data_IF_072879258323
#
_entry.id   IF_072879258323
#
_cell.length_a   1.000
_cell.length_b   1.000
_cell.length_c   1.000
_cell.angle_alpha   90.00
_cell.angle_beta   90.00
_cell.angle_gamma   90.00
#
_symmetry.space_group_name_H-M   'P 1'
#
loop_
_entity.id
_entity.type
_entity.pdbx_description
1 polymer ?
#
# COMPACT_ATOMS: atom_id res chain seq x y z
N UNK A 1 28.33 30.03 40.18
CA UNK A 1 28.88 30.86 38.77
C UNK A 1 27.93 29.99 37.52
N UNK A 2 26.68 30.44 37.04
CA UNK A 2 25.63 29.76 36.62
C UNK A 2 26.44 30.52 35.08
N UNK A 3 26.29 28.99 33.90
CA UNK A 3 26.90 29.67 32.34
C UNK A 3 25.73 29.44 32.14
N UNK A 4 24.88 30.46 30.98
CA UNK A 4 24.04 30.08 29.65
C UNK A 4 24.14 29.72 28.47
N UNK A 5 23.93 28.82 28.15
CA UNK A 5 23.83 28.45 26.66
C UNK A 5 23.62 29.16 25.69
N UNK A 6 24.59 30.22 25.10
CA UNK A 6 24.75 31.13 24.09
C UNK A 6 25.88 31.03 23.23
N UNK A 7 26.96 30.46 23.77
CA UNK A 7 28.66 30.59 23.34
C UNK A 7 29.19 29.46 22.48
N UNK A 8 28.13 28.72 21.37
CA UNK A 8 29.00 27.80 20.76
C UNK A 8 28.20 28.14 18.91
N UNK A 9 28.41 29.21 18.55
CA UNK A 9 28.19 29.97 17.32
C UNK A 9 29.52 30.67 17.24
N UNK A 10 30.62 30.58 16.63
CA UNK A 10 31.31 31.37 15.66
C UNK A 10 32.71 30.30 15.11
N UNK A 11 32.34 29.71 13.68
CA UNK A 11 33.50 29.78 12.86
C UNK A 11 33.01 30.31 11.52
N UNK A 12 34.06 30.92 11.13
CA UNK A 12 34.23 31.93 10.76
C UNK A 12 34.34 31.24 9.12
N UNK A 13 33.39 31.01 8.04
CA UNK A 13 33.71 30.79 6.44
C UNK A 13 33.23 31.90 5.96
N UNK A 14 34.25 32.65 5.31
CA UNK A 14 34.11 34.24 4.47
C UNK A 14 32.88 33.33 3.11
N UNK A 15 31.98 34.97 3.22
CA UNK A 15 31.88 35.84 2.09
C UNK A 15 30.89 34.39 0.67
N UNK A 16 29.64 34.34 1.03
CA UNK A 16 28.79 34.60 -0.50
C UNK A 16 27.42 34.38 0.84
N UNK A 17 26.87 35.37 0.10
CA UNK A 17 25.39 35.29 0.64
C UNK A 17 24.44 34.59 0.08
N UNK A 18 24.58 33.19 -0.12
CA UNK A 18 23.06 32.11 0.02
C UNK A 18 22.57 32.64 0.72
N UNK A 19 21.76 33.39 0.43
CA UNK A 19 20.25 33.21 0.74
C UNK A 19 19.51 31.86 0.86
N UNK A 20 20.04 31.15 2.02
CA UNK A 20 19.21 29.87 2.43
C UNK A 20 17.81 30.39 2.61
N UNK A 21 17.06 30.05 1.37
CA UNK A 21 15.25 30.20 2.28
C UNK A 21 15.60 29.35 3.34
N UNK A 22 14.90 30.18 4.40
CA UNK A 22 14.65 29.31 5.52
C UNK A 22 13.34 28.12 4.84
N UNK A 23 13.61 27.42 3.70
CA UNK A 23 12.75 26.04 3.70
C UNK A 23 12.92 24.95 5.48
N UNK A 24 13.05 25.90 6.52
CA UNK A 24 12.42 24.88 7.78
C UNK A 24 11.38 23.92 7.67
N UNK A 25 11.65 22.65 7.25
CA UNK A 25 11.14 21.71 8.12
C UNK A 25 9.46 21.66 7.12
N UNK A 26 9.27 22.23 5.77
CA UNK A 26 7.78 21.61 6.06
C UNK A 26 8.04 20.33 5.92
N UNK A 27 7.31 18.98 6.49
CA UNK A 27 7.18 17.89 6.73
C UNK A 27 6.15 17.75 5.15
N UNK A 28 6.76 16.63 4.38
CA UNK A 28 5.86 16.20 3.19
C UNK A 28 4.61 15.62 3.54
N UNK A 29 3.42 16.14 2.68
CA UNK A 29 2.13 15.25 2.80
C UNK A 29 1.53 14.73 1.58
N UNK A 30 1.11 13.18 1.82
CA UNK A 30 1.61 12.43 0.62
C UNK A 30 0.68 11.91 0.62
N UNK A 31 0.25 11.32 -0.77
CA UNK A 31 -1.48 10.17 -0.39
C UNK A 31 0.02 8.83 -1.06
N UNK A 32 -0.54 7.86 -0.34
CA UNK A 32 0.06 6.55 -0.53
C UNK A 32 -1.24 5.45 -1.28
N UNK A 33 -0.67 5.22 -2.79
CA UNK A 33 -1.64 4.11 -3.64
C UNK A 33 -1.40 2.69 -2.49
N UNK A 34 -2.70 2.47 -1.82
CA UNK A 34 -2.37 1.83 -1.21
C UNK A 34 -3.89 0.32 -1.31
N UNK A 35 -3.29 -0.73 -1.49
CA UNK A 35 -3.55 -2.19 -1.98
C UNK A 35 -4.17 -2.41 -0.89
N UNK A 36 -3.20 -2.70 0.16
CA UNK A 36 -3.76 -3.70 1.65
C UNK A 36 -3.02 -5.04 1.61
N UNK A 37 -2.44 -5.01 0.17
CA UNK A 37 -1.18 -6.22 0.14
C UNK A 37 0.52 -5.85 1.16
N UNK A 38 1.40 -6.43 0.81
CA UNK A 38 2.79 -6.44 1.69
C UNK A 38 3.48 -5.03 0.68
N UNK A 39 3.72 -4.69 -0.07
CA UNK A 39 3.98 -3.93 -0.91
C UNK A 39 3.72 -2.55 -0.67
N UNK A 40 2.86 -1.92 -0.54
CA UNK A 40 1.58 -0.84 -0.51
C UNK A 40 1.69 -0.93 0.85
N UNK A 41 1.50 -1.46 1.65
CA UNK A 41 1.56 -0.99 3.08
C UNK A 41 2.77 -0.96 3.98
N UNK A 42 3.83 -1.84 3.37
CA UNK A 42 5.29 -1.10 3.59
C UNK A 42 5.67 -0.09 3.01
N UNK A 43 5.23 0.34 1.92
CA UNK A 43 5.28 1.85 1.23
C UNK A 43 4.69 2.65 2.54
N UNK A 44 3.33 2.57 2.77
CA UNK A 44 2.88 3.22 4.00
C UNK A 44 3.25 3.83 4.88
N UNK A 45 4.35 2.09 5.53
CA UNK A 45 4.89 2.60 6.58
C UNK A 45 6.40 3.06 6.46
N UNK A 46 7.05 3.05 5.82
CA UNK A 46 8.23 3.81 4.83
C UNK A 46 8.36 5.55 4.99
N UNK A 47 6.72 5.85 4.61
CA UNK A 47 6.52 7.04 4.58
C UNK A 47 6.58 7.45 5.92
N UNK A 48 5.60 7.10 7.20
CA UNK A 48 5.48 7.66 8.11
C UNK A 48 6.81 7.57 8.65
N UNK A 49 7.66 6.58 8.65
CA UNK A 49 9.38 6.36 9.42
C UNK A 49 10.18 7.31 8.47
N UNK A 50 9.61 8.26 7.47
CA UNK A 50 10.58 9.21 6.79
C UNK A 50 9.74 10.49 7.46
N UNK A 51 8.82 10.29 8.89
CA UNK A 51 8.35 11.53 9.18
C UNK A 51 7.53 12.37 8.66
N UNK A 52 6.80 12.04 7.61
CA UNK A 52 5.56 12.32 6.40
C UNK A 52 4.53 12.13 6.76
N UNK A 53 3.60 13.42 6.99
CA UNK A 53 2.20 13.34 6.88
C UNK A 53 1.58 12.40 5.91
N UNK A 54 0.22 11.18 5.74
CA UNK A 54 -0.21 10.78 4.75
C UNK A 54 -1.44 11.67 4.96
N UNK A 55 -1.79 11.99 4.03
CA UNK A 55 -3.08 12.60 3.44
C UNK A 55 -4.07 11.56 3.39
N UNK A 56 -3.80 11.09 2.62
CA UNK A 56 -5.06 9.66 2.70
C UNK A 56 -4.19 8.29 2.10
N UNK A 57 -4.56 7.08 2.16
CA UNK A 57 -4.73 5.94 1.46
C UNK A 57 -5.69 5.98 0.63
N UNK A 58 -5.25 5.95 -0.64
CA UNK A 58 -5.58 6.04 -1.79
C UNK A 58 -6.11 4.35 -2.41
N UNK A 59 -7.16 3.89 -2.52
CA UNK A 59 -7.65 2.50 -3.11
C UNK A 59 -8.18 2.18 -4.34
N UNK A 60 -8.17 2.18 -5.40
CA UNK A 60 -8.61 1.71 -6.43
C UNK A 60 -9.48 0.57 -6.10
N UNK A 61 -10.92 0.44 -6.14
CA UNK A 61 -11.71 -0.72 -5.64
C UNK A 61 -11.85 -1.13 -7.32
N UNK A 62 -11.83 -1.81 -7.77
CA UNK A 62 -11.91 -2.26 -9.57
C UNK A 62 -13.27 -3.15 -9.31
N UNK A 63 -13.96 -3.37 -10.63
CA UNK A 63 -15.16 -3.86 -10.49
C UNK A 63 -15.13 -4.82 -11.73
N UNK A 64 -13.68 -5.60 -11.10
CA UNK A 64 -13.39 -6.75 -12.94
C UNK A 64 -12.63 -7.81 -11.81
N UNK A 65 -12.78 -8.84 -12.08
CA UNK A 65 -12.70 -10.30 -12.16
C UNK A 65 -10.61 -10.31 -11.77
N UNK A 66 -9.92 -9.14 -12.96
CA UNK A 66 -8.58 -9.23 -12.97
C UNK A 66 -8.19 -7.84 -13.72
N UNK A 67 -7.29 -7.40 -12.92
CA UNK A 67 -6.49 -5.82 -13.22
C UNK A 67 -5.46 -6.38 -13.23
N UNK A 68 -4.46 -5.64 -14.15
CA UNK A 68 -2.91 -5.26 -14.58
C UNK A 68 -2.66 -4.50 -13.33
N UNK A 69 -3.49 -3.40 -13.57
CA UNK A 69 -2.69 -1.94 -12.51
C UNK A 69 -3.06 -2.24 -10.76
N UNK A 70 -4.23 -2.86 -10.03
CA UNK A 70 -4.43 -2.90 -9.00
C UNK A 70 -5.03 -4.48 -8.90
N UNK A 71 -4.92 -4.80 -6.93
CA UNK A 71 -5.12 -5.40 -6.62
C UNK A 71 -6.63 -5.63 -6.37
N UNK A 72 -7.45 -6.88 -6.82
CA UNK A 72 -9.37 -6.85 -6.67
C UNK A 72 -9.89 -6.55 -5.43
N UNK A 73 -9.50 -8.48 -5.12
CA UNK A 73 -10.85 -9.22 -4.25
C UNK A 73 -10.90 -8.62 -2.72
N UNK A 74 -9.62 -8.45 -2.80
CA UNK A 74 -9.21 -7.88 -1.12
C UNK A 74 -9.36 -6.16 -0.71
N UNK A 75 -8.67 -5.55 -1.66
CA UNK A 75 -8.35 -4.03 -1.50
C UNK A 75 -9.54 -3.39 -0.82
N UNK A 76 -10.43 -3.30 -0.52
CA UNK A 76 -11.41 -2.96 0.62
C UNK A 76 -10.76 -2.98 1.75
N UNK A 77 -9.85 -4.08 2.25
CA UNK A 77 -9.61 -4.03 3.60
C UNK A 77 -8.12 -2.58 4.01
N UNK A 78 -7.92 -2.39 2.94
CA UNK A 78 -7.21 -1.04 3.30
C UNK A 78 -7.52 -0.03 3.80
N UNK A 79 -8.89 0.10 3.62
CA UNK A 79 -9.70 1.16 4.36
C UNK A 79 -9.60 0.78 5.71
N UNK A 80 -9.90 -0.48 6.56
CA UNK A 80 -9.68 -0.96 8.26
C UNK A 80 -7.98 -1.10 7.98
N UNK A 81 -7.05 -1.26 7.19
CA UNK A 81 -5.85 -0.93 7.77
C UNK A 81 -5.32 0.42 7.44
N UNK A 82 -5.73 1.71 6.65
CA UNK A 82 -6.24 3.16 7.05
C UNK A 82 -6.40 3.44 8.54
N UNK A 83 -7.44 2.79 8.80
CA UNK A 83 -7.79 3.02 10.29
C UNK A 83 -6.95 2.80 11.07
N UNK A 84 -6.51 1.62 11.09
CA UNK A 84 -5.30 1.00 12.19
C UNK A 84 -4.23 1.54 12.27
N UNK A 85 -3.95 2.82 11.02
CA UNK A 85 -2.35 3.07 10.68
C UNK A 85 -3.05 4.92 11.37
N UNK A 86 -4.18 5.44 11.66
CA UNK A 86 -4.47 6.43 11.78
C UNK A 86 -4.53 7.45 10.68
N UNK A 87 -4.72 6.69 9.44
CA UNK A 87 -4.82 7.64 8.48
C UNK A 87 -6.40 7.51 7.53
N UNK A 88 -6.42 8.95 7.02
CA UNK A 88 -7.89 8.64 6.05
C UNK A 88 -7.70 7.80 5.28
N UNK A 89 -9.17 7.21 5.01
CA UNK A 89 -8.89 6.27 3.10
C UNK A 89 -9.95 6.65 2.33
N UNK A 90 -9.29 7.24 1.09
CA UNK A 90 -9.97 7.61 -0.07
C UNK A 90 -10.70 5.96 -0.90
N UNK A 91 -11.04 5.74 -1.08
CA UNK A 91 -11.81 4.70 -2.10
C UNK A 91 -12.09 5.07 -3.35
N UNK A 92 -11.98 4.57 -4.47
CA UNK A 92 -11.98 5.07 -6.01
C UNK A 92 -12.45 4.01 -6.44
N UNK A 93 -14.02 4.06 -6.80
CA UNK A 93 -14.54 3.19 -7.72
C UNK A 93 -13.84 2.89 -9.09
N UNK A 94 -13.39 2.22 -9.61
CA UNK A 94 -13.59 2.01 -11.02
C UNK A 94 -13.77 0.97 -12.36
N UNK A 95 -14.63 0.65 -13.20
CA UNK A 95 -15.30 0.24 -14.12
C UNK A 95 -14.20 -0.81 -14.26
N UNK A 96 -12.84 -0.85 -14.39
CA UNK A 96 -11.68 -1.47 -14.52
C UNK A 96 -11.18 -1.85 -15.84
N UNK A 97 -11.65 -0.51 -16.43
CA UNK A 97 -11.00 -0.89 -17.97
C UNK A 97 -9.81 -0.23 -18.25
N UNK A 98 -8.74 -0.89 -18.92
CA UNK A 98 -7.55 -0.32 -18.61
C UNK A 98 -7.44 1.07 -19.55
N UNK A 99 -6.69 2.19 -19.09
CA UNK A 99 -6.84 3.13 -18.95
C UNK A 99 -7.38 4.02 -18.01
N UNK A 100 -8.65 3.76 -17.56
CA UNK A 100 -9.84 4.09 -17.26
C UNK A 100 -9.78 4.28 -15.63
N UNK A 101 -8.82 3.27 -14.89
CA UNK A 101 -8.47 3.67 -14.17
C UNK A 101 -7.55 4.32 -13.22
N UNK A 102 -7.06 5.05 -14.74
CA UNK A 102 -5.66 6.46 -14.24
C UNK A 102 -6.77 6.89 -14.19
N UNK A 103 -7.34 7.40 -14.89
CA UNK A 103 -8.19 8.55 -15.38
C UNK A 103 -9.43 8.84 -13.90
N UNK A 104 -9.88 7.69 -13.57
CA UNK A 104 -10.75 7.63 -12.65
C UNK A 104 -9.91 7.76 -11.05
N UNK A 105 -8.68 7.60 -10.90
CA UNK A 105 -7.96 7.91 -9.86
C UNK A 105 -7.69 9.13 -9.85
N UNK A 106 -7.08 9.96 -11.57
CA UNK A 106 -6.42 11.08 -11.18
C UNK A 106 -8.57 12.19 -10.96
N UNK A 107 -9.33 11.58 -11.51
CA UNK A 107 -10.53 12.44 -10.83
C UNK A 107 -10.56 12.36 -9.70
N UNK A 108 -10.41 11.32 -8.83
CA UNK A 108 -11.01 11.52 -7.56
C UNK A 108 -9.85 11.79 -6.73
N UNK A 109 -8.92 12.04 -6.82
CA UNK A 109 -7.35 12.86 -6.50
C UNK A 109 -7.80 14.11 -6.61
N UNK A 110 -8.54 14.50 -7.60
CA UNK A 110 -9.05 16.22 -8.25
C UNK A 110 -9.75 16.74 -7.58
N UNK A 111 -11.34 15.89 -6.84
CA UNK A 111 -12.21 16.51 -7.26
C UNK A 111 -13.02 15.49 -5.90
N UNK A 112 -12.52 14.64 -5.52
CA UNK A 112 -13.23 13.84 -4.97
C UNK A 112 -14.22 12.82 -5.05
N UNK A 113 -14.76 11.95 -4.35
CA UNK A 113 -15.33 10.64 -4.71
C UNK A 113 -16.88 11.08 -4.50
N UNK A 114 -18.11 9.96 -4.85
CA UNK A 114 -19.19 10.27 -5.01
C UNK A 114 -19.26 8.99 -3.62
N UNK A 115 -19.97 9.63 -2.51
CA UNK A 115 -20.02 8.65 -1.07
C UNK A 115 -21.69 7.62 -1.67
N UNK A 116 -22.64 8.03 -2.92
CA UNK A 116 -23.66 6.98 -2.88
C UNK A 116 -22.68 5.88 -4.30
N UNK A 117 -21.92 6.49 -5.07
CA UNK A 117 -20.96 5.13 -6.09
C UNK A 117 -20.20 4.36 -4.75
N UNK A 118 -19.60 4.55 -3.82
CA UNK A 118 -19.09 4.07 -2.89
C UNK A 118 -19.83 2.78 -1.86
N UNK A 119 -21.07 3.44 -1.11
CA UNK A 119 -22.38 2.59 -0.65
C UNK A 119 -22.65 1.93 -2.21
N UNK A 120 -23.03 2.07 -2.87
CA UNK A 120 -23.62 0.97 -3.59
C UNK A 120 -22.89 -0.20 -4.18
N UNK A 121 -21.26 0.26 -4.15
CA UNK A 121 -20.21 -0.90 -4.34
C UNK A 121 -20.25 -1.84 -3.42
N UNK A 122 -19.92 -1.20 -1.90
CA UNK A 122 -20.08 -2.18 -0.98
C UNK A 122 -21.68 -2.67 -0.82
N UNK A 123 -23.15 -2.52 -0.89
CA UNK A 123 -23.80 -2.81 -1.05
C UNK A 123 -24.08 -4.00 -2.13
N UNK A 124 -23.58 -4.12 -3.58
CA UNK A 124 -23.77 -4.63 -4.12
C UNK A 124 -22.80 -6.20 -4.08
N UNK A 125 -22.08 -6.33 -3.03
CA UNK A 125 -21.07 -7.16 -2.73
C UNK A 125 -21.76 -7.70 -0.95
N UNK A 126 -22.78 -7.35 -0.46
CA UNK A 126 -23.18 -7.74 0.52
C UNK A 126 -21.94 -7.24 2.00
N UNK A 127 -21.37 -6.31 1.70
CA UNK A 127 -20.12 -5.77 2.44
C UNK A 127 -20.21 -4.18 3.07
N UNK A 128 -20.33 -4.52 4.22
CA UNK A 128 -19.97 -3.06 5.07
C UNK A 128 -18.89 -2.19 4.74
N UNK A 129 -18.87 -1.22 4.49
CA UNK A 129 -17.62 -0.18 4.56
C UNK A 129 -17.10 0.55 5.39
N UNK A 130 -15.70 -0.18 4.99
CA UNK A 130 -15.09 0.82 6.80
C UNK A 130 -15.17 2.26 6.42
N UNK A 131 -14.37 3.01 7.43
CA UNK A 131 -14.91 4.84 7.45
C UNK A 131 -13.83 5.23 6.09
N UNK A 132 -14.30 5.85 5.59
CA UNK A 132 -13.84 6.61 4.75
C UNK A 132 -14.23 8.17 4.22
N UNK A 133 -13.35 9.15 3.31
CA UNK A 133 -13.22 10.53 3.04
C UNK A 133 -13.78 10.28 1.79
N UNK A 134 -14.59 11.40 1.09
CA UNK A 134 -14.74 11.68 -0.25
C UNK A 134 -13.90 12.07 -0.54
N UNK A 135 -12.65 13.05 -0.11
CA UNK A 135 -11.52 13.81 -0.74
C UNK A 135 -10.34 14.10 0.36
N UNK A 136 -8.96 14.31 -0.50
CA UNK A 136 -8.08 14.73 0.30
C UNK A 136 -8.20 16.03 0.91
N UNK A 137 -8.41 16.50 1.65
CA UNK A 137 -8.58 17.53 2.19
C UNK A 137 -7.10 18.72 2.73
N UNK A 138 -7.12 19.81 2.28
CA UNK A 138 -5.41 20.71 2.09
C UNK A 138 -4.46 20.47 1.31
N UNK A 139 -3.65 20.62 1.72
CA UNK A 139 -1.99 20.12 0.33
C UNK A 139 -1.83 19.31 0.74
N UNK A 140 -1.10 18.29 -0.40
CA UNK A 140 -0.69 17.75 -0.44
C UNK A 140 0.23 17.77 -1.61
N UNK A 141 2.12 17.20 -1.82
CA UNK A 141 2.81 17.12 -2.83
C UNK A 141 3.55 16.12 -2.84
N UNK A 142 3.09 15.12 -2.86
CA UNK A 142 3.66 13.68 -3.69
C UNK A 142 2.49 12.60 -3.24
N UNK A 143 2.76 11.70 -4.23
CA UNK A 143 2.71 10.54 -4.08
C UNK A 143 3.44 9.12 -3.85
N UNK A 144 3.42 8.81 -2.57
CA UNK A 144 4.08 6.87 -2.80
C UNK A 144 3.41 5.80 -3.43
N UNK A 145 4.22 4.93 -3.58
CA UNK A 145 3.82 3.80 -4.73
C UNK A 145 4.64 2.42 -4.48
N UNK A 146 3.82 1.11 -3.62
CA UNK A 146 4.41 0.11 -3.34
C UNK A 146 5.13 -0.47 -4.57
N UNK A 147 5.13 0.06 -5.56
CA UNK A 147 5.98 -1.17 -7.12
C UNK A 147 7.22 -1.20 -6.68
N UNK A 148 7.21 -2.61 -6.74
CA UNK A 148 8.69 -3.15 -6.55
C UNK A 148 9.36 -3.25 -8.05
N UNK A 149 8.52 -3.79 -9.16
CA UNK A 149 9.27 -4.16 -10.34
C UNK A 149 8.34 -3.69 -12.03
N UNK A 150 7.45 -2.90 -11.50
CA UNK A 150 6.40 -2.81 -12.83
C UNK A 150 6.54 -1.55 -13.33
N UNK A 151 7.55 -1.56 -14.52
CA UNK A 151 7.66 -0.25 -14.90
C UNK A 151 6.39 0.44 -15.61
N UNK A 152 5.00 -0.32 -15.98
CA UNK A 152 3.72 -0.20 -16.30
C UNK A 152 3.02 0.81 -15.47
N UNK A 153 3.35 -0.36 -14.37
CA UNK A 153 2.43 0.72 -13.37
C UNK A 153 3.19 2.22 -12.78
N UNK A 154 4.53 2.34 -12.45
CA UNK A 154 5.21 3.55 -12.59
C UNK A 154 5.09 4.54 -13.39
N UNK A 155 5.13 4.16 -14.85
CA UNK A 155 4.90 5.21 -16.01
C UNK A 155 3.91 5.47 -15.49
N UNK A 156 2.67 4.69 -15.70
CA UNK A 156 1.27 5.55 -15.93
C UNK A 156 0.67 6.69 -14.34
N UNK A 157 1.68 6.56 -13.42
CA UNK A 157 1.41 6.90 -11.57
C UNK A 157 2.67 8.39 -12.09
N UNK A 158 3.17 8.13 -12.82
CA UNK A 158 4.20 9.39 -13.02
C UNK A 158 3.59 10.50 -13.93
N UNK A 159 2.87 9.90 -15.13
CA UNK A 159 1.63 10.59 -15.76
C UNK A 159 0.99 11.16 -15.57
N UNK A 160 0.46 10.82 -14.49
CA UNK A 160 -0.83 10.94 -13.47
C UNK A 160 -0.31 12.08 -12.41
N UNK A 161 0.89 11.53 -11.80
CA UNK A 161 1.46 12.65 -10.70
C UNK A 161 1.92 14.07 -12.00
N UNK A 162 2.32 13.85 -12.65
CA UNK A 162 2.85 15.20 -13.43
C UNK A 162 1.59 16.01 -14.26
N UNK A 163 0.37 15.80 -13.77
CA UNK A 163 -0.68 16.62 -14.35
C UNK A 163 -1.30 17.27 -12.90
N UNK A 164 -1.01 16.35 -12.06
CA UNK A 164 -1.26 16.33 -10.71
C UNK A 164 -0.68 17.87 -10.06
N UNK A 165 0.81 17.80 -10.73
CA UNK A 165 2.07 18.86 -10.19
C UNK A 165 2.50 18.55 -9.09
N UNK A 166 2.70 17.10 -8.56
CA UNK A 166 3.02 16.47 -7.52
C UNK A 166 4.38 15.45 -8.01
N UNK A 167 5.22 15.56 -6.48
CA UNK A 167 6.46 14.59 -6.93
C UNK A 167 5.81 12.65 -6.81
N UNK A 168 6.73 12.00 -7.22
CA UNK A 168 6.62 10.25 -6.89
C UNK A 168 7.43 9.67 -6.66
N UNK A 169 7.26 8.93 -5.51
CA UNK A 169 8.23 8.04 -4.69
C UNK A 169 7.94 6.82 -4.72
N UNK A 170 8.87 5.88 -5.12
CA UNK A 170 8.93 4.55 -5.60
C UNK A 170 9.43 3.70 -4.38
N UNK A 171 9.43 3.60 -3.04
CA UNK A 171 10.41 2.91 -2.16
C UNK A 171 10.97 2.13 -2.18
N UNK A 172 10.64 0.83 -3.14
CA UNK A 172 10.65 -0.29 -3.45
C UNK A 172 11.06 -0.49 -4.80
N UNK A 173 11.22 0.26 -5.32
CA UNK A 173 11.65 0.16 -6.82
C UNK A 173 13.53 -0.24 -6.84
N UNK A 174 12.84 -1.38 -8.08
CA UNK A 174 14.59 -2.04 -8.02
C UNK A 174 15.42 -2.69 -6.47
N UNK A 175 14.27 -2.75 -5.90
CA UNK A 175 15.21 -3.55 -4.61
C UNK A 175 14.56 -5.29 -4.96
N UNK A 176 15.92 -6.15 -4.01
CA UNK A 176 16.03 -7.37 -4.32
C UNK A 176 14.87 -7.58 -3.74
N UNK A 177 13.77 -8.66 -4.20
CA UNK A 177 12.61 -8.74 -3.91
C UNK A 177 12.62 -10.37 -3.11
N UNK A 178 13.34 -10.50 -2.65
CA UNK A 178 13.82 -12.20 -1.59
C UNK A 178 14.29 -11.25 -0.59
N UNK A 179 14.77 -10.38 -0.57
CA UNK A 179 15.31 -9.33 0.33
C UNK A 179 14.10 -8.35 0.88
N UNK A 180 13.25 -8.04 0.21
CA UNK A 180 12.01 -7.31 0.24
C UNK A 180 11.02 -8.33 1.83
N UNK A 181 11.07 -9.58 1.23
CA UNK A 181 10.23 -10.92 1.78
C UNK A 181 10.59 -10.64 2.86
N UNK A 182 12.45 -11.19 3.30
CA UNK A 182 12.89 -11.49 4.43
C UNK A 182 12.88 -9.98 5.06
N UNK A 183 12.83 -8.80 5.03
CA UNK A 183 12.78 -7.24 5.62
C UNK A 183 11.84 -7.73 6.27
N UNK A 184 10.26 -7.22 5.08
CA UNK A 184 9.56 -7.27 5.68
C UNK A 184 8.65 -8.06 7.09
N UNK A 185 9.16 -9.45 6.80
CA UNK A 185 8.51 -10.25 7.99
C UNK A 185 9.54 -9.80 9.38
N UNK A 186 11.15 -9.87 8.72
CA UNK A 186 11.88 -9.44 9.73
C UNK A 186 11.29 -8.10 10.74
N UNK A 187 10.80 -6.85 10.04
CA UNK A 187 10.15 -5.56 10.47
C UNK A 187 8.82 -5.81 11.31
N UNK A 188 8.67 -7.21 11.56
CA UNK A 188 7.05 -7.53 12.44
C UNK A 188 5.80 -7.25 11.42
N UNK A 189 5.85 -7.66 10.24
CA UNK A 189 4.73 -7.73 9.43
C UNK A 189 3.82 -8.60 9.49
N UNK A 190 2.86 -8.94 9.80
CA UNK A 190 1.95 -10.08 9.82
C UNK A 190 1.22 -9.88 8.17
N UNK A 191 1.72 -11.11 7.37
CA UNK A 191 1.31 -10.89 6.20
C UNK A 191 0.83 -12.42 5.67
N UNK A 192 -0.58 -12.25 5.35
CA UNK A 192 -1.43 -13.64 5.09
C UNK A 192 -1.73 -13.57 3.45
N UNK A 193 -1.88 -14.98 2.89
CA UNK A 193 -1.46 -15.29 1.41
C UNK A 193 -3.20 -15.43 1.38
N UNK A 194 -3.56 -14.43 0.52
CA UNK A 194 -5.20 -14.38 0.14
C UNK A 194 -5.37 -14.65 -1.40
N UNK A 195 -4.28 -15.25 -2.42
CA UNK A 195 -4.62 -15.71 -3.69
C UNK A 195 -3.68 -16.34 -3.79
N UNK A 196 -3.42 -17.63 -4.69
CA UNK A 196 -2.30 -18.17 -5.18
C UNK A 196 -2.77 -18.73 -6.91
N UNK A 197 -1.75 -18.92 -7.66
CA UNK A 197 -2.23 -19.06 -8.80
C UNK A 197 -1.31 -19.46 -10.13
N UNK A 198 -0.34 -20.26 -9.04
CA UNK A 198 1.18 -20.97 -9.40
C UNK A 198 1.61 -22.15 -9.47
N UNK A 199 2.67 -22.91 -9.99
CA UNK A 199 2.73 -24.38 -9.85
C UNK A 199 3.66 -24.42 -8.39
N UNK A 200 2.73 -25.09 -7.61
CA UNK A 200 3.69 -25.67 -5.87
C UNK A 200 3.06 -24.92 -5.54
N UNK A 201 2.24 -24.31 -5.26
CA UNK A 201 1.31 -23.36 -4.14
C UNK A 201 0.10 -24.00 -4.51
N UNK A 202 -0.37 -24.75 -3.50
CA UNK A 202 -1.82 -25.30 -3.12
C UNK A 202 -2.80 -25.11 -2.05
N UNK A 203 -4.21 -25.04 -2.18
CA UNK A 203 -5.04 -24.45 -1.02
C UNK A 203 -4.40 -24.27 0.21
N UNK A 204 -2.94 -24.98 0.89
CA UNK A 204 -2.26 -24.69 2.00
C UNK A 204 -1.94 -23.63 2.55
N UNK A 205 -1.65 -22.62 1.32
CA UNK A 205 -1.14 -21.15 1.10
C UNK A 205 -2.31 -20.67 1.33
N UNK A 206 -3.65 -20.42 1.50
CA UNK A 206 -4.57 -19.45 1.23
C UNK A 206 -4.89 -19.31 3.10
N UNK A 207 -5.12 -18.12 3.38
CA UNK A 207 -5.08 -17.85 5.08
C UNK A 207 -4.01 -18.18 5.34
N UNK A 208 -3.02 -18.31 5.25
CA UNK A 208 -1.62 -18.75 5.71
C UNK A 208 -0.73 -17.57 5.80
N UNK A 209 -0.02 -17.48 7.30
CA UNK A 209 0.55 -16.12 7.30
C UNK A 209 1.97 -16.45 7.60
N UNK A 210 2.20 -15.93 6.61
CA UNK A 210 4.22 -16.15 6.32
C UNK A 210 4.75 -15.73 7.52
N UNK A 211 5.76 -16.53 7.99
CA UNK A 211 6.85 -16.20 8.89
C UNK A 211 8.20 -16.94 8.39
N UNK A 212 9.45 -16.95 9.11
CA UNK A 212 10.54 -16.98 8.21
C UNK A 212 10.67 -18.41 8.06
N UNK A 213 9.95 -19.49 8.21
CA UNK A 213 10.09 -20.82 8.15
C UNK A 213 9.41 -21.26 6.95
N UNK A 214 7.90 -20.45 6.60
CA UNK A 214 7.26 -20.83 5.47
C UNK A 214 7.82 -20.34 4.21
N UNK A 215 8.53 -18.72 4.65
CA UNK A 215 9.18 -18.38 4.09
C UNK A 215 10.10 -19.01 3.22
N UNK A 216 10.67 -19.82 3.57
CA UNK A 216 12.10 -20.75 3.45
C UNK A 216 11.23 -21.90 2.53
N UNK A 217 9.93 -22.43 3.07
CA UNK A 217 9.46 -23.03 2.01
C UNK A 217 9.03 -22.72 0.60
N UNK A 218 8.60 -21.22 0.84
CA UNK A 218 8.61 -20.46 -0.40
C UNK A 218 9.25 -20.31 -1.39
N UNK A 219 10.06 -20.24 -1.33
CA UNK A 219 11.78 -19.89 -1.71
C UNK A 219 12.17 -20.56 -2.28
N UNK A 220 12.07 -22.05 -1.43
CA UNK A 220 12.40 -23.64 -2.13
C UNK A 220 11.39 -24.26 -3.73
N UNK A 221 10.56 -23.68 -3.36
CA UNK A 221 9.02 -24.34 -4.18
C UNK A 221 9.16 -23.15 -5.62
N UNK A 222 9.88 -21.81 -4.62
CA UNK A 222 10.04 -20.71 -6.33
C UNK A 222 10.99 -21.11 -7.04
N UNK A 223 12.24 -21.91 -6.67
CA UNK A 223 13.29 -22.77 -7.26
C UNK A 223 12.82 -23.60 -8.16
N UNK A 224 11.96 -24.51 -7.11
CA UNK A 224 11.36 -25.63 -8.09
C UNK A 224 10.37 -25.73 -9.16
N UNK A 225 9.13 -24.71 -8.70
CA UNK A 225 8.68 -24.63 -9.79
C UNK A 225 8.36 -23.43 -10.91
N UNK A 226 9.75 -22.66 -10.68
CA UNK A 226 10.12 -21.23 -10.96
C UNK A 226 9.09 -19.94 -11.36
N UNK A 227 8.54 -19.70 -10.02
CA UNK A 227 7.96 -18.67 -9.82
C UNK A 227 8.65 -17.62 -9.27
N UNK A 228 8.40 -15.96 -9.08
CA UNK A 228 9.11 -15.00 -7.86
C UNK A 228 8.55 -15.41 -6.71
N UNK A 229 9.51 -15.29 -6.02
CA UNK A 229 9.49 -15.42 -4.67
C UNK A 229 8.46 -14.74 -3.47
N UNK A 230 8.66 -13.26 -4.60
CA UNK A 230 8.01 -11.99 -3.72
C UNK A 230 6.52 -11.64 -4.78
N UNK A 231 6.12 -12.69 -5.48
CA UNK A 231 5.02 -12.61 -6.35
C UNK A 231 4.84 -11.69 -7.32
N UNK A 232 5.64 -10.94 -7.89
CA UNK A 232 5.24 -10.05 -8.72
C UNK A 232 5.01 -10.76 -10.01
N UNK A 233 4.86 -11.82 -10.42
CA UNK A 233 4.67 -12.23 -11.80
C UNK A 233 2.92 -12.58 -11.15
N UNK A 234 2.26 -12.81 -10.12
CA UNK A 234 0.45 -13.12 -10.15
C UNK A 234 1.11 -13.85 -9.70
N UNK A 235 1.59 -14.51 -8.97
CA UNK A 235 1.76 -16.23 -8.45
C UNK A 235 0.87 -16.82 -6.95
N UNK A 236 0.80 -15.07 -6.23
CA UNK A 236 0.35 -14.85 -5.30
C UNK A 236 0.07 -13.58 -5.06
N UNK A 237 -1.40 -13.23 -4.38
CA UNK A 237 -1.62 -11.98 -3.78
C UNK A 237 -1.44 -12.00 -2.08
N UNK A 238 -1.35 -10.96 -1.36
CA UNK A 238 -1.26 -10.94 0.22
C UNK A 238 -1.65 -9.97 0.17
N UNK A 239 -2.32 -9.68 1.82
CA UNK A 239 -2.97 -8.98 2.64
C UNK A 239 -2.08 -9.14 3.83
N UNK A 240 -1.68 -7.51 4.66
CA UNK A 240 -1.30 -7.56 6.12
C UNK A 240 -2.39 -7.41 6.82
N UNK A 241 -1.71 -8.34 7.80
CA UNK A 241 -2.74 -8.33 9.24
C UNK A 241 -2.51 -7.34 10.06
N UNK A 242 -0.96 -6.79 10.13
CA UNK A 242 -0.62 -6.55 11.32
C UNK A 242 0.47 -5.92 10.68
N UNK A 243 1.33 -4.67 11.27
CA UNK A 243 2.47 -4.13 11.37
C UNK A 243 3.18 -3.12 11.82
N UNK A 244 4.27 -2.73 11.96
CA UNK A 244 4.88 -2.00 13.29
C UNK A 244 4.51 -0.42 13.32
N UNK A 245 3.64 0.12 12.40
CA UNK A 245 2.71 1.09 12.30
C UNK A 245 1.37 0.96 12.30
N UNK A 246 1.00 0.18 12.94
CA UNK A 246 -0.64 -0.31 12.83
C UNK A 246 -1.06 -0.44 14.14
N UNK A 247 -1.85 0.53 14.94
CA UNK A 247 -2.83 0.51 16.45
C UNK A 247 -3.31 -0.82 16.74
N UNK A 248 -3.84 -1.36 15.47
CA UNK A 248 -4.89 -2.95 15.85
C UNK A 248 -4.39 -3.54 14.83
N UNK A 249 -4.45 -5.14 15.00
CA UNK A 249 -4.41 -5.64 14.30
C UNK A 249 -6.05 -5.96 13.02
N UNK A 250 -5.68 -6.44 12.31
CA UNK A 250 -7.43 -6.67 11.24
C UNK A 250 -7.26 -8.51 11.40
N UNK A 251 -8.50 -8.38 11.78
CA UNK A 251 -9.19 -10.12 12.11
C UNK A 251 -9.57 -10.52 11.03
N UNK A 252 -9.56 -11.82 9.99
CA UNK A 252 -10.45 -11.90 9.18
C UNK A 252 -10.85 -12.97 9.54
N UNK A 253 -12.23 -13.85 8.68
CA UNK A 253 -13.10 -14.55 8.71
C UNK A 253 -13.25 -15.14 7.28
N UNK A 254 -13.03 -16.06 6.64
CA UNK A 254 -13.17 -16.67 5.53
C UNK A 254 -13.09 -18.20 5.75
N UNK A 255 -12.71 -18.34 4.06
CA UNK A 255 -12.72 -19.56 4.01
C UNK A 255 -11.71 -19.70 2.49
N UNK A 256 -11.46 -21.21 2.57
CA UNK A 256 -10.48 -20.90 1.05
C UNK A 256 -11.45 -21.81 -0.06
N UNK A 257 -11.56 -20.75 -1.35
CA UNK A 257 -12.04 -21.18 -2.62
C UNK A 257 -10.97 -21.45 -3.43
N UNK A 258 -10.91 -22.86 -3.52
CA UNK A 258 -9.96 -23.95 -4.52
C UNK A 258 -10.74 -24.35 -5.75
N UNK A 259 -9.61 -24.04 -7.15
CA UNK A 259 -10.60 -24.70 -8.15
C UNK A 259 -9.53 -26.03 -8.57
N UNK A 260 -8.38 -26.10 -7.61
CA UNK A 260 -7.70 -27.57 -8.20
C UNK A 260 -6.12 -27.09 -8.61
N UNK A 261 -5.95 -25.91 -8.89
CA UNK A 261 -4.86 -25.19 -9.70
C UNK A 261 -4.45 -23.89 -8.86
N UNK A 262 -5.61 -23.45 -8.65
CA UNK A 262 -5.56 -21.70 -8.40
C UNK A 262 -6.26 -21.94 -7.14
N UNK A 263 -6.34 -20.73 -6.33
CA UNK A 263 -7.37 -20.32 -5.68
C UNK A 263 -7.39 -18.78 -4.91
N UNK A 264 -8.42 -18.28 -4.05
CA UNK A 264 -8.27 -17.49 -3.40
C UNK A 264 -9.17 -17.37 -2.31
N UNK A 265 -8.61 -16.45 -1.02
CA UNK A 265 -9.18 -16.75 0.23
C UNK A 265 -10.59 -16.01 0.43
N UNK A 266 -11.46 -16.36 0.30
CA UNK A 266 -12.70 -15.40 0.48
C UNK A 266 -13.27 -15.27 1.77
N UNK A 267 -13.11 -13.66 1.82
CA UNK A 267 -13.35 -13.10 2.64
C UNK A 267 -15.13 -13.03 3.54
N UNK A 268 -15.37 -13.36 4.16
CA UNK A 268 -16.50 -13.47 4.84
C UNK A 268 -16.65 -12.12 6.02
N UNK A 269 -15.96 -11.80 6.40
CA UNK A 269 -16.11 -10.98 7.61
C UNK A 269 -14.51 -10.29 7.88
N UNK A 270 -14.72 -8.88 8.03
CA UNK A 270 -13.65 -8.63 8.50
C UNK A 270 -13.78 -7.64 9.87
N UNK A 271 -12.76 -6.81 10.90
CA UNK A 271 -12.61 -6.55 11.90
C UNK A 271 -11.54 -5.74 12.51
N UNK A 272 -11.25 -4.63 13.44
CA UNK A 272 -10.19 -4.53 13.50
C UNK A 272 -10.14 -4.95 15.36
N UNK A 273 -9.03 -5.29 15.88
CA UNK A 273 -8.76 -6.32 17.21
C UNK A 273 -9.47 -4.77 17.95
N UNK A 274 -9.85 -4.98 18.76
CA UNK A 274 -10.10 -3.98 20.20
C UNK A 274 -9.26 -3.49 20.83
#
# INVERSE_FOLDING_TARGET
MLITPEGLLSILVVGRTVTVKESALQTRRVIVLHSGGKDSTYAAWWAQMKGWDIAACCTVLVDSDDSMMFQTDSSWISGLQSSAMGCPWLPVVSAGEPESEVSDLLQALHSGVSSDAIEEWFDSRGLNSPEFVNGVEGYWDGIVVGALRSDYQKTRIERLSAKLGVSVHTPLWHHNGLRHMKDIISHGFEIMMVSVSSDGLDSSWLGRVLDHHSLEELISLSKLHRFHPDGEGGEFETLVLSGPHMNRKILLEGESLWDGRRGKWHIKNASMSV
#
